data_IF_897477034364
#
_entry.id   IF_897477034364
#
_cell.length_a   1.000
_cell.length_b   1.000
_cell.length_c   1.000
_cell.angle_alpha   90.00
_cell.angle_beta   90.00
_cell.angle_gamma   90.00
#
_symmetry.space_group_name_H-M   'P 1'
#
loop_
_entity.id
_entity.type
_entity.pdbx_description
1 polymer ?
#
# COMPACT_ATOMS: atom_id res chain seq x y z
N UNK A 1 -3.96 -12.52 -9.59
CA UNK A 1 -3.88 -13.00 -7.89
C UNK A 1 -4.98 -13.80 -7.47
N UNK A 2 -4.73 -14.73 -7.16
CA UNK A 2 -6.10 -16.08 -7.30
C UNK A 2 -5.81 -16.07 -5.70
N UNK A 3 -6.78 -15.92 -4.73
CA UNK A 3 -7.33 -16.44 -3.12
C UNK A 3 -6.55 -15.02 -2.46
N UNK A 4 -6.47 -13.95 -2.42
CA UNK A 4 -6.44 -12.61 -1.28
C UNK A 4 -7.39 -11.59 -1.84
N UNK A 5 -8.36 -12.25 -2.35
CA UNK A 5 -9.60 -11.01 -2.36
C UNK A 5 -10.25 -10.67 -1.12
N UNK A 6 -10.11 -11.03 0.12
CA UNK A 6 -10.51 -11.15 1.64
C UNK A 6 -9.59 -9.78 2.22
N UNK A 7 -8.67 -10.16 2.04
CA UNK A 7 -7.17 -8.93 2.11
C UNK A 7 -7.62 -7.47 1.65
N UNK A 8 -7.45 -8.02 0.50
CA UNK A 8 -7.67 -7.04 -0.50
C UNK A 8 -9.00 -5.92 -0.13
N UNK A 9 -10.05 -6.88 -0.42
CA UNK A 9 -11.15 -6.01 0.78
C UNK A 9 -10.78 -5.10 1.69
N UNK A 10 -9.94 -5.96 2.55
CA UNK A 10 -9.60 -5.15 3.84
C UNK A 10 -8.66 -3.75 3.77
N UNK A 11 -8.01 -4.09 2.86
CA UNK A 11 -7.68 -3.03 2.49
C UNK A 11 -8.59 -2.09 1.95
N UNK A 12 -9.36 -2.03 1.21
CA UNK A 12 -10.27 -0.87 0.49
C UNK A 12 -11.10 -0.43 1.86
N UNK A 13 -11.51 -1.56 2.65
CA UNK A 13 -12.42 -0.74 4.04
C UNK A 13 -11.51 -0.12 5.01
N UNK A 14 -10.21 -0.12 5.25
CA UNK A 14 -9.85 0.54 5.93
C UNK A 14 -9.29 1.67 5.56
N UNK A 15 -9.24 1.76 4.14
CA UNK A 15 -9.12 3.46 3.29
C UNK A 15 -10.04 4.62 3.18
N UNK A 16 -11.08 3.17 3.98
CA UNK A 16 -12.58 4.05 3.33
C UNK A 16 -13.01 4.62 4.32
N UNK A 17 -12.00 4.66 5.73
CA UNK A 17 -12.48 5.10 7.52
C UNK A 17 -12.14 6.45 7.28
N UNK A 18 -12.84 7.03 8.36
CA UNK A 18 -13.08 8.53 8.33
C UNK A 18 -11.88 9.13 9.48
N UNK A 19 -11.17 7.92 10.15
CA UNK A 19 -10.24 7.67 10.85
C UNK A 19 -9.05 6.41 10.72
N UNK A 20 -8.26 6.19 11.21
CA UNK A 20 -7.06 5.09 11.23
C UNK A 20 -7.16 4.47 9.55
N UNK A 21 -7.09 5.51 8.75
CA UNK A 21 -7.32 4.94 7.65
C UNK A 21 -5.81 4.45 6.71
N UNK A 22 -5.12 4.36 7.64
CA UNK A 22 -3.61 3.47 7.33
C UNK A 22 -3.99 1.91 7.13
N UNK A 23 -4.02 1.22 6.13
CA UNK A 23 -3.77 -0.22 6.74
C UNK A 23 -2.42 -0.46 6.70
N UNK A 24 -2.56 -1.65 7.61
CA UNK A 24 -0.67 -1.92 7.64
C UNK A 24 -0.76 -3.60 7.86
N UNK A 25 -0.02 -4.07 6.76
CA UNK A 25 -0.31 -5.75 6.63
C UNK A 25 0.68 -6.21 6.96
N UNK A 26 0.59 -7.55 8.55
CA UNK A 26 1.09 -7.83 9.07
C UNK A 26 1.34 -9.56 8.98
N UNK A 27 2.36 -10.24 9.38
CA UNK A 27 2.33 -11.63 9.04
C UNK A 27 4.14 -11.76 9.20
N UNK A 28 4.51 -13.07 8.61
CA UNK A 28 5.54 -13.56 8.34
C UNK A 28 6.64 -13.03 7.13
N UNK A 29 7.73 -13.31 7.26
CA UNK A 29 8.65 -12.70 5.80
C UNK A 29 8.25 -13.84 4.95
N UNK A 30 7.66 -13.40 3.52
CA UNK A 30 7.32 -14.32 2.21
C UNK A 30 6.06 -14.89 2.15
N UNK A 31 4.84 -14.71 3.26
CA UNK A 31 3.80 -15.22 3.04
C UNK A 31 3.06 -14.04 2.07
N UNK A 32 3.34 -13.37 1.48
CA UNK A 32 3.11 -12.40 0.23
C UNK A 32 2.32 -11.03 0.47
N UNK A 33 2.66 -10.28 1.39
CA UNK A 33 2.11 -9.41 1.86
C UNK A 33 2.66 -8.44 0.48
N UNK A 34 3.26 -8.60 -0.46
CA UNK A 34 3.76 -7.62 -1.21
C UNK A 34 2.33 -7.77 -2.92
N UNK A 35 2.18 -9.28 -2.68
CA UNK A 35 0.91 -9.26 -3.33
C UNK A 35 -0.32 -8.95 -2.96
N UNK A 36 -0.44 -8.89 -1.90
CA UNK A 36 -1.94 -8.62 -1.87
C UNK A 36 -1.88 -6.84 -2.32
N UNK A 37 -0.91 -6.03 -1.84
CA UNK A 37 -0.99 -4.90 -2.25
C UNK A 37 -0.60 -4.53 -4.12
N UNK A 38 0.24 -5.69 -4.97
CA UNK A 38 -0.23 -5.53 -6.24
C UNK A 38 -1.44 -5.93 -6.47
N UNK A 39 -2.36 -6.80 -5.94
CA UNK A 39 -3.86 -7.29 -6.17
C UNK A 39 -4.39 -5.75 -5.91
N UNK A 40 -4.11 -5.37 -4.92
CA UNK A 40 -5.15 -3.65 -4.85
C UNK A 40 -4.40 -2.69 -5.86
N UNK A 41 -3.57 -2.83 -6.67
CA UNK A 41 -2.95 -1.76 -7.40
C UNK A 41 -3.87 -1.96 -8.54
N UNK A 42 -3.27 -3.33 -8.73
CA UNK A 42 -4.53 -4.05 -10.00
C UNK A 42 -6.53 -3.95 -9.78
N UNK A 43 -6.71 -4.25 -8.88
CA UNK A 43 -8.16 -3.40 -8.63
C UNK A 43 -8.59 -1.78 -8.56
N UNK A 44 -7.55 -1.09 -8.57
CA UNK A 44 -7.53 0.28 -8.51
C UNK A 44 -7.13 0.31 -10.69
N UNK A 45 -6.89 -0.34 -11.18
CA UNK A 45 -6.10 -0.02 -12.45
C UNK A 45 -7.23 -0.56 -13.29
N UNK A 46 -8.12 -1.42 -12.86
CA UNK A 46 -9.58 -1.86 -13.49
C UNK A 46 -10.57 -0.95 -12.92
N UNK A 47 -10.31 0.19 -12.22
CA UNK A 47 -11.84 0.24 -11.01
C UNK A 47 -12.70 0.02 -10.27
N UNK A 48 -12.29 -1.56 -10.11
CA UNK A 48 -12.39 -2.29 -9.14
C UNK A 48 -12.43 -1.47 -7.63
N UNK A 49 -12.94 -0.90 -7.53
CA UNK A 49 -12.48 -0.18 -6.51
C UNK A 49 -14.17 1.15 -6.26
N UNK A 50 -14.07 1.55 -4.78
CA UNK A 50 -15.30 2.57 -4.65
C UNK A 50 -14.51 4.00 -5.39
N UNK A 51 -15.72 4.58 -5.75
CA UNK A 51 -15.32 5.85 -6.14
C UNK A 51 -14.46 6.75 -5.87
N UNK A 52 -14.35 6.71 -4.43
CA UNK A 52 -13.37 7.47 -3.69
C UNK A 52 -11.46 6.58 -4.38
N UNK A 53 -11.71 5.64 -4.18
CA UNK A 53 -10.35 4.98 -4.44
C UNK A 53 -10.11 5.23 -6.25
N UNK A 54 -11.00 5.40 -6.82
CA UNK A 54 -10.62 5.59 -8.53
C UNK A 54 -9.97 6.81 -9.02
N UNK A 55 -8.82 6.41 -9.86
CA UNK A 55 -7.77 7.37 -10.32
C UNK A 55 -6.92 7.75 -9.81
N UNK A 56 -6.76 7.31 -8.56
CA UNK A 56 -5.32 7.33 -7.03
C UNK A 56 -3.94 7.05 -8.08
N UNK A 57 -3.63 7.48 -7.50
CA UNK A 57 -1.89 6.65 -7.84
C UNK A 57 -1.33 6.00 -6.49
N UNK A 58 -0.61 4.90 -6.88
CA UNK A 58 -0.13 4.43 -5.81
C UNK A 58 1.13 4.08 -5.90
N UNK A 59 1.98 4.84 -5.02
CA UNK A 59 3.10 4.87 -4.83
C UNK A 59 4.23 3.91 -4.26
N UNK A 60 5.30 3.47 -4.42
CA UNK A 60 6.02 2.49 -3.42
C UNK A 60 7.70 3.42 -3.13
N UNK A 61 7.67 3.53 -1.73
CA UNK A 61 8.77 4.13 -1.06
C UNK A 61 9.60 3.21 -0.79
N UNK A 62 11.19 3.39 -1.56
CA UNK A 62 12.19 2.80 -1.44
C UNK A 62 13.36 3.51 -0.14
N UNK A 63 13.33 2.58 0.95
CA UNK A 63 13.83 3.28 1.98
C UNK A 63 15.34 3.26 1.60
N UNK A 64 15.65 2.46 0.63
CA UNK A 64 17.23 1.96 0.53
C UNK A 64 17.57 3.03 -0.27
N UNK A 65 16.88 4.13 -1.30
CA UNK A 65 16.89 4.89 -1.98
C UNK A 65 16.70 6.21 -1.08
N UNK A 66 16.24 6.56 -0.42
CA UNK A 66 15.70 7.32 0.49
C UNK A 66 17.43 7.02 1.29
N UNK A 67 18.02 6.61 2.12
CA UNK A 67 19.18 6.46 2.15
C UNK A 67 20.04 6.68 1.97
N UNK A 68 20.35 6.06 0.56
CA UNK A 68 21.46 6.69 -0.34
C UNK A 68 21.49 8.10 -0.72
N UNK A 69 20.41 8.70 -0.32
CA UNK A 69 20.38 10.42 -1.10
C UNK A 69 20.52 11.55 0.04
N UNK A 70 20.69 10.43 1.56
CA UNK A 70 20.75 11.36 2.83
C UNK A 70 21.74 11.35 3.37
N UNK A 71 23.12 12.31 3.17
CA UNK A 71 24.68 11.98 2.73
C UNK A 71 24.85 12.89 4.10
N UNK A 72 23.71 13.87 4.54
CA UNK A 72 23.72 14.33 6.14
C UNK A 72 22.63 13.56 6.76
N UNK A 73 23.23 13.55 7.90
CA UNK A 73 22.31 13.68 9.60
C UNK A 73 21.47 14.71 10.08
N UNK A 74 20.25 14.52 9.41
CA UNK A 74 19.38 15.44 9.68
C UNK A 74 18.21 15.39 8.37
N UNK A 75 18.42 15.14 7.43
CA UNK A 75 18.15 15.21 5.78
C UNK A 75 16.86 14.24 5.72
N UNK A 76 16.49 13.40 6.59
CA UNK A 76 15.71 12.09 6.53
C UNK A 76 14.24 12.52 7.06
N UNK A 77 14.68 13.14 8.52
CA UNK A 77 13.91 13.48 9.43
C UNK A 77 13.39 14.84 9.87
N UNK A 78 14.07 16.04 9.01
CA UNK A 78 13.34 17.67 9.17
C UNK A 78 13.16 18.30 8.17
#
# INVERSE_FOLDING_TARGET
IQGRDFEIRQIVDILMRRRQNNPILTGEAGVGKTAVVEGFALRVAHGDVPPQLQRIAIHTLDLGLLQAGAAVKGEFET
#
